data_IF_300197088190
#
_entry.id   IF_300197088190
#
_cell.length_a   1.000
_cell.length_b   1.000
_cell.length_c   1.000
_cell.angle_alpha   90.00
_cell.angle_beta   90.00
_cell.angle_gamma   90.00
#
_symmetry.space_group_name_H-M   'P 1'
#
loop_
_entity.id
_entity.type
_entity.pdbx_description
1 polymer ?
#
# COMPACT_ATOMS: atom_id res chain seq x y z
N UNK A 1 15.04 8.57 0.59
CA UNK A 1 14.99 10.00 0.99
C UNK A 1 14.25 10.33 -0.44
N UNK A 2 13.00 11.15 -0.23
CA UNK A 2 12.25 11.23 -1.44
C UNK A 2 12.52 12.59 -2.01
N UNK A 3 13.53 12.67 -2.92
CA UNK A 3 13.83 14.01 -3.76
C UNK A 3 12.82 15.29 -4.15
N UNK A 4 12.20 14.94 -5.42
CA UNK A 4 10.96 15.21 -5.99
C UNK A 4 9.91 14.24 -5.28
N UNK A 5 8.93 14.97 -4.22
CA UNK A 5 7.86 14.75 -3.49
C UNK A 5 6.53 16.39 -4.05
N UNK A 6 6.02 15.45 -5.01
CA UNK A 6 4.78 16.06 -4.80
C UNK A 6 3.64 15.54 -5.13
N UNK A 7 2.03 16.35 -5.11
CA UNK A 7 0.90 15.68 -5.78
C UNK A 7 0.64 16.31 -6.84
N UNK A 8 0.13 15.08 -7.15
CA UNK A 8 -0.59 15.98 -8.83
C UNK A 8 -2.29 16.81 -8.61
N UNK A 9 -2.42 17.24 -9.62
CA UNK A 9 -3.42 18.90 -9.61
C UNK A 9 -4.62 17.77 -9.15
N UNK A 10 -4.78 16.37 -9.96
CA UNK A 10 -5.85 15.60 -10.03
C UNK A 10 -6.32 15.04 -9.01
N UNK A 11 -5.18 14.85 -7.73
CA UNK A 11 -4.83 14.08 -6.77
C UNK A 11 -5.45 15.05 -5.18
N UNK A 12 -5.32 16.28 -5.47
CA UNK A 12 -5.62 16.91 -4.39
C UNK A 12 -7.16 16.32 -3.33
N UNK A 13 -8.54 15.90 -3.88
CA UNK A 13 -9.77 15.63 -3.29
C UNK A 13 -9.50 14.17 -2.58
N UNK A 14 -8.54 13.25 -3.39
CA UNK A 14 -8.47 11.85 -2.87
C UNK A 14 -6.96 11.82 -1.56
N UNK A 15 -6.16 12.56 -1.69
CA UNK A 15 -5.14 12.88 -0.68
C UNK A 15 -5.79 13.56 0.80
N UNK A 16 -6.89 14.95 0.49
CA UNK A 16 -7.31 15.24 1.78
C UNK A 16 -8.59 14.55 1.98
N UNK A 17 -9.03 12.95 1.69
CA UNK A 17 -9.72 12.26 2.21
C UNK A 17 -9.33 11.39 2.75
N UNK A 18 -7.77 10.91 2.52
CA UNK A 18 -6.82 9.95 2.86
C UNK A 18 -6.41 10.57 4.07
N UNK A 19 -5.89 11.83 4.49
CA UNK A 19 -5.31 12.87 5.63
C UNK A 19 -6.30 12.57 6.65
N UNK A 20 -7.97 12.76 6.10
CA UNK A 20 -9.16 12.71 7.50
C UNK A 20 -9.38 11.47 7.77
N UNK A 21 -8.86 10.15 7.61
CA UNK A 21 -8.79 8.91 8.51
C UNK A 21 -7.96 8.29 9.25
N UNK A 22 -8.77 8.06 10.54
CA UNK A 22 -8.11 8.20 11.80
C UNK A 22 -7.03 6.31 10.92
N UNK A 23 -5.58 6.37 11.34
CA UNK A 23 -4.41 5.68 11.06
C UNK A 23 -5.14 3.79 12.05
N UNK A 24 -5.20 2.81 11.47
CA UNK A 24 -5.13 1.62 12.00
C UNK A 24 -3.77 0.95 12.25
N UNK A 25 -3.74 -0.49 12.82
CA UNK A 25 -2.94 -1.05 13.26
C UNK A 25 -2.21 -1.32 11.79
N UNK A 26 -1.19 -1.70 11.69
CA UNK A 26 0.09 -2.15 10.84
C UNK A 26 -0.36 -3.70 10.42
N UNK A 27 -0.90 -4.03 9.08
CA UNK A 27 -1.00 -5.59 9.00
C UNK A 27 0.30 -6.62 9.56
N UNK A 28 0.38 -7.66 9.44
CA UNK A 28 2.02 -8.67 9.35
C UNK A 28 1.73 -9.12 7.96
N UNK A 29 3.31 -9.03 7.49
CA UNK A 29 3.43 -9.41 6.22
C UNK A 29 4.52 -10.47 6.44
N UNK A 30 3.94 -12.07 6.30
CA UNK A 30 4.41 -13.32 6.80
C UNK A 30 5.00 -13.89 5.40
N UNK A 31 6.30 -14.07 5.31
CA UNK A 31 7.43 -14.98 4.11
C UNK A 31 7.45 -16.23 4.50
N UNK A 32 6.62 -17.22 3.48
CA UNK A 32 7.07 -18.45 3.83
C UNK A 32 8.69 -19.18 3.21
N UNK A 33 9.66 -19.75 4.09
CA UNK A 33 11.19 -19.81 3.95
C UNK A 33 10.90 -20.74 2.23
N UNK A 34 12.18 -20.43 1.62
CA UNK A 34 12.36 -21.22 0.88
C UNK A 34 13.66 -21.31 0.68
N UNK A 35 14.59 -22.30 0.06
CA UNK A 35 16.07 -22.65 -0.11
C UNK A 35 16.56 -21.25 -1.61
N UNK A 36 16.00 -20.98 -2.43
CA UNK A 36 16.32 -20.11 -3.05
C UNK A 36 15.50 -18.85 -3.22
N UNK A 37 16.14 -17.52 -3.34
CA UNK A 37 15.20 -16.21 -3.63
C UNK A 37 14.06 -16.39 -5.04
N UNK A 38 14.49 -17.49 -6.19
CA UNK A 38 13.74 -17.61 -7.18
C UNK A 38 12.61 -18.94 -7.14
N UNK A 39 12.69 -19.24 -5.81
CA UNK A 39 11.62 -20.45 -5.73
C UNK A 39 10.16 -19.86 -4.84
N UNK A 40 10.57 -18.70 -5.01
CA UNK A 40 9.09 -17.52 -4.33
C UNK A 40 7.85 -17.55 -5.30
N UNK A 41 6.66 -17.77 -4.53
CA UNK A 41 5.32 -17.73 -5.72
C UNK A 41 4.36 -16.85 -4.83
N UNK A 42 3.47 -16.74 -5.09
CA UNK A 42 2.47 -15.58 -4.39
C UNK A 42 1.87 -16.37 -3.41
N UNK A 43 1.62 -17.33 -3.03
CA UNK A 43 1.26 -18.29 -2.44
C UNK A 43 2.44 -18.68 -0.72
N UNK A 44 3.62 -17.75 -1.39
CA UNK A 44 4.35 -17.57 0.28
C UNK A 44 4.22 -16.20 0.75
N UNK A 45 3.24 -15.77 0.39
CA UNK A 45 3.21 -14.46 1.03
C UNK A 45 1.71 -14.59 1.46
N UNK A 46 1.71 -14.48 3.24
CA UNK A 46 0.54 -14.29 3.29
C UNK A 46 0.64 -12.90 4.23
N UNK A 47 -0.57 -12.20 4.12
CA UNK A 47 -1.07 -10.89 5.00
C UNK A 47 -1.82 -11.48 6.09
N UNK A 48 -1.07 -10.98 7.45
CA UNK A 48 -2.78 -11.33 8.16
C UNK A 48 -2.55 -9.88 8.81
N UNK A 49 -4.21 -9.76 9.27
CA UNK A 49 -4.50 -8.72 10.27
C UNK A 49 -4.72 -7.13 9.43
N UNK A 50 -4.84 -7.47 8.13
CA UNK A 50 -5.15 -6.16 7.26
C UNK A 50 -6.92 -5.71 7.27
N UNK A 51 -6.67 -4.73 7.98
CA UNK A 51 -7.98 -4.04 7.88
C UNK A 51 -7.86 -2.57 7.57
N UNK A 52 -7.75 -2.61 5.88
CA UNK A 52 -7.38 -0.75 5.31
C UNK A 52 -9.05 -0.34 5.32
N UNK A 53 -8.90 0.98 5.28
CA UNK A 53 -10.11 1.52 4.73
C UNK A 53 -10.46 1.55 3.07
N UNK A 54 -11.52 1.83 2.99
CA UNK A 54 -12.10 1.41 1.31
C UNK A 54 -11.23 2.03 0.62
N UNK A 55 -11.14 1.70 -0.42
CA UNK A 55 -10.63 1.90 -1.58
C UNK A 55 -10.60 3.82 -2.45
N UNK A 56 -9.71 4.68 -1.99
CA UNK A 56 -9.65 5.45 -2.93
C UNK A 56 -9.27 5.66 -4.47
N UNK A 57 -9.91 5.79 -5.35
CA UNK A 57 -9.40 5.53 -6.47
C UNK A 57 -8.78 7.25 -7.13
N UNK A 58 -8.13 7.00 -7.77
CA UNK A 58 -7.15 8.43 -8.04
C UNK A 58 -6.55 8.10 -9.77
N UNK A 59 -6.77 8.62 -10.57
CA UNK A 59 -6.45 8.36 -12.04
C UNK A 59 -4.73 8.88 -11.97
N UNK A 60 -4.35 8.02 -12.74
CA UNK A 60 -2.84 8.62 -13.51
C UNK A 60 -3.15 9.49 -13.95
N UNK A 61 -1.68 10.51 -13.87
CA UNK A 61 -1.50 11.73 -14.61
C UNK A 61 -1.09 11.10 -16.16
N UNK A 62 -1.86 11.96 -17.32
CA UNK A 62 -0.80 11.77 -18.90
C UNK A 62 0.15 12.87 -19.22
#
# INVERSE_FOLDING_TARGET
>A
TGGDCHIYDNHHDQVTEQLRRDPRPYPELVLHQRNSIFEYTYDDIEISNYDPHPAIKAPVAV
#
